data_IF_662775748582
#
_entry.id   IF_662775748582
#
_cell.length_a   1.000
_cell.length_b   1.000
_cell.length_c   1.000
_cell.angle_alpha   90.00
_cell.angle_beta   90.00
_cell.angle_gamma   90.00
#
_symmetry.space_group_name_H-M   'P 1'
#
loop_
_entity.id
_entity.type
_entity.pdbx_description
1 polymer ?
#
# COMPACT_ATOMS: atom_id res chain seq x y z
N UNK A 1 -0.35 -12.46 2.52
CA UNK A 1 -1.72 -11.74 2.83
C UNK A 1 -2.15 -11.94 0.59
N UNK A 2 -3.45 -12.06 0.68
CA UNK A 2 -4.58 -11.84 -0.62
C UNK A 2 -4.21 -10.46 -1.13
N UNK A 3 -3.95 -10.05 -1.50
CA UNK A 3 -3.82 -8.67 -2.62
C UNK A 3 -4.81 -8.66 -3.94
N UNK A 4 -5.61 -7.59 -3.11
CA UNK A 4 -6.76 -7.44 -3.98
C UNK A 4 -6.64 -5.91 -4.68
N UNK A 5 -6.64 -5.58 -5.95
CA UNK A 5 -6.77 -4.74 -6.85
C UNK A 5 -5.09 -4.83 -7.34
N UNK A 6 -4.42 -5.50 -7.58
CA UNK A 6 -2.91 -4.83 -8.20
C UNK A 6 -3.05 -4.49 -9.44
N UNK A 7 -4.25 -4.70 -10.23
CA UNK A 7 -4.37 -3.96 -11.62
C UNK A 7 -4.20 -2.13 -11.06
N UNK A 8 -4.29 -1.75 -10.12
CA UNK A 8 -3.83 0.00 -9.83
C UNK A 8 -2.36 0.30 -9.87
N UNK A 9 -1.50 -0.75 -9.21
CA UNK A 9 -0.48 -0.56 -9.11
C UNK A 9 0.12 -0.66 -10.64
N UNK A 10 0.04 -1.71 -11.63
CA UNK A 10 0.19 -1.74 -12.89
C UNK A 10 -0.34 -0.51 -13.95
N UNK A 11 -1.03 -0.28 -13.65
CA UNK A 11 -1.41 0.81 -14.51
C UNK A 11 -0.80 2.09 -13.99
N UNK A 12 -0.06 2.37 -12.45
CA UNK A 12 0.55 3.18 -12.23
C UNK A 12 1.79 3.08 -12.83
N UNK A 13 2.91 1.77 -12.73
CA UNK A 13 4.02 1.92 -13.26
C UNK A 13 4.04 2.09 -14.58
N UNK A 14 3.02 1.73 -15.24
CA UNK A 14 2.93 1.98 -17.14
C UNK A 14 3.41 3.64 -17.15
N UNK A 15 3.00 4.61 -16.11
CA UNK A 15 2.94 5.88 -16.06
C UNK A 15 4.09 6.17 -15.73
N UNK A 16 5.03 5.85 -14.11
CA UNK A 16 5.89 5.76 -13.37
C UNK A 16 6.62 4.46 -13.74
N UNK A 17 7.72 4.23 -14.59
CA UNK A 17 8.19 2.83 -14.57
C UNK A 17 9.17 2.33 -13.67
N UNK A 18 9.96 3.70 -13.44
CA UNK A 18 11.02 3.81 -12.03
C UNK A 18 10.04 2.84 -10.74
N UNK A 19 8.74 3.33 -10.23
CA UNK A 19 8.16 2.58 -9.37
C UNK A 19 7.60 0.81 -9.70
N UNK A 20 7.83 0.26 -10.69
CA UNK A 20 7.75 -1.41 -10.86
C UNK A 20 8.03 -1.82 -10.29
N UNK A 21 9.99 -1.73 -9.91
CA UNK A 21 10.37 -2.82 -8.97
C UNK A 21 10.19 -2.66 -7.95
N UNK A 22 9.97 -1.56 -7.15
CA UNK A 22 9.64 -1.27 -5.81
C UNK A 22 8.38 -1.95 -5.60
N UNK A 23 7.24 -1.77 -6.39
CA UNK A 23 5.90 -2.42 -6.39
C UNK A 23 5.82 -3.91 -6.10
N UNK A 24 6.92 -4.37 -7.14
CA UNK A 24 7.10 -5.67 -7.06
C UNK A 24 7.45 -6.24 -5.72
N UNK A 25 8.33 -5.46 -5.06
CA UNK A 25 8.80 -5.79 -4.13
C UNK A 25 8.11 -6.18 -2.55
N UNK A 26 7.16 -4.87 -3.15
CA UNK A 26 6.48 -5.09 -2.02
C UNK A 26 5.32 -6.18 -2.10
N UNK A 27 4.67 -6.53 -2.94
CA UNK A 27 4.21 -7.42 -3.54
C UNK A 27 4.60 -8.89 -2.91
N UNK A 28 5.91 -9.04 -3.01
CA UNK A 28 6.38 -10.13 -2.58
C UNK A 28 6.43 -10.08 -1.38
N UNK A 29 6.80 -9.23 -0.70
CA UNK A 29 6.76 -9.08 0.68
C UNK A 29 5.19 -9.44 1.81
N UNK A 30 4.31 -8.41 0.29
CA UNK A 30 2.99 -8.48 1.55
C UNK A 30 2.04 -10.16 1.60
N UNK A 31 2.81 -10.33 -0.26
CA UNK A 31 1.92 -12.11 -0.42
C UNK A 31 2.39 -13.04 1.03
N UNK A 32 4.00 -13.10 1.27
CA UNK A 32 4.09 -14.14 2.13
C UNK A 32 4.04 -13.69 3.66
N UNK A 33 3.57 -12.63 4.05
CA UNK A 33 3.48 -11.67 5.29
C UNK A 33 1.59 -12.53 5.93
N UNK A 34 2.20 -12.40 7.29
CA UNK A 34 0.83 -13.24 8.45
C UNK A 34 0.42 -11.94 8.80
N UNK A 35 0.03 -10.53 8.51
CA UNK A 35 -0.57 -9.69 9.46
C UNK A 35 -1.49 -10.09 9.86
N UNK A 36 -1.83 -10.32 11.39
CA UNK A 36 -2.80 -10.07 12.70
C UNK A 36 -3.07 -8.82 13.03
N UNK A 37 -2.26 -7.76 13.12
CA UNK A 37 -2.59 -6.67 13.65
C UNK A 37 -1.79 -5.89 13.12
N UNK A 38 -2.34 -4.47 13.46
CA UNK A 38 -1.13 -3.48 12.69
C UNK A 38 0.35 -3.11 13.38
N UNK A 39 0.37 -3.81 14.63
CA UNK A 39 1.55 -3.78 15.24
C UNK A 39 2.36 -4.99 14.10
N UNK A 40 2.10 -6.33 14.06
CA UNK A 40 3.21 -6.83 13.01
C UNK A 40 3.50 -6.12 11.59
N UNK A 41 2.96 -5.43 11.25
CA UNK A 41 2.76 -4.22 10.11
C UNK A 41 3.73 -3.24 10.22
N UNK A 42 4.26 -2.64 11.28
CA UNK A 42 4.75 -1.80 11.87
C UNK A 42 6.34 -2.52 12.07
N UNK A 43 6.17 -3.78 12.62
CA UNK A 43 7.61 -4.38 13.57
C UNK A 43 8.25 -4.70 12.17
N UNK A 44 7.76 -4.81 10.67
CA UNK A 44 8.22 -5.22 9.76
C UNK A 44 9.08 -3.93 9.02
N UNK A 45 7.64 -2.80 8.55
CA UNK A 45 7.77 -1.81 7.81
C UNK A 45 7.81 -0.62 9.10
N UNK A 46 9.18 -0.37 9.59
CA UNK A 46 9.19 1.21 10.63
C UNK A 46 8.96 1.88 9.82
N UNK A 47 8.76 2.79 8.58
CA UNK A 47 7.95 3.67 8.64
C UNK A 47 6.49 4.19 7.67
N UNK A 48 5.79 2.82 8.03
CA UNK A 48 4.76 2.92 7.95
C UNK A 48 3.52 4.09 8.56
N UNK A 49 2.62 4.19 8.19
CA UNK A 49 1.71 4.87 9.17
C UNK A 49 0.34 4.45 9.09
N UNK A 50 0.31 3.99 10.03
CA UNK A 50 -1.23 3.37 10.48
C UNK A 50 -2.50 4.94 10.98
N UNK A 51 -3.44 4.73 9.74
CA UNK A 51 -4.82 5.33 9.99
C UNK A 51 -5.56 5.02 10.47
N UNK A 52 -7.02 5.45 10.68
CA UNK A 52 -8.41 5.02 11.03
C UNK A 52 -8.67 4.09 9.77
N UNK A 53 -9.89 3.13 10.08
CA UNK A 53 -10.73 2.15 9.48
C UNK A 53 -9.64 1.09 9.22
N UNK A 54 -8.48 0.48 9.79
CA UNK A 54 -7.46 -0.29 9.30
C UNK A 54 -6.70 0.00 7.77
N UNK A 55 -6.68 1.45 7.63
CA UNK A 55 -5.80 1.81 6.53
C UNK A 55 -4.44 1.57 7.21
N UNK A 56 -3.45 1.57 5.83
CA UNK A 56 -1.92 1.20 6.06
C UNK A 56 -1.62 2.11 5.25
N UNK A 57 -0.38 3.12 5.17
CA UNK A 57 0.34 4.00 4.14
C UNK A 57 1.51 3.75 4.21
N UNK A 58 1.94 3.12 3.19
CA UNK A 58 3.27 2.53 2.97
C UNK A 58 4.52 4.12 2.13
N UNK A 59 5.20 3.97 2.87
CA UNK A 59 6.41 4.78 1.96
C UNK A 59 7.36 3.34 1.27
N UNK A 60 7.18 4.08 -0.49
CA UNK A 60 7.96 3.24 -1.44
C UNK A 60 8.85 4.08 -2.01
N UNK A 61 9.73 3.41 -2.44
CA UNK A 61 11.09 4.31 -2.98
C UNK A 61 11.48 4.84 -2.57
N UNK A 62 12.38 4.73 -1.14
CA UNK A 62 12.81 5.89 -0.68
C UNK A 62 11.87 7.00 -0.29
N UNK A 63 10.71 7.16 -0.05
CA UNK A 63 9.69 8.28 -0.30
C UNK A 63 9.08 8.61 -1.01
N UNK A 64 9.29 8.12 -2.74
CA UNK A 64 9.14 9.10 -3.42
C UNK A 64 7.39 8.54 -3.82
N UNK A 65 6.83 7.62 -3.49
CA UNK A 65 6.02 6.82 -3.96
C UNK A 65 5.17 6.58 -2.38
N UNK A 66 3.82 6.74 -2.54
CA UNK A 66 2.47 6.48 -1.43
C UNK A 66 1.71 4.93 -2.02
N UNK A 67 1.40 4.09 -0.77
CA UNK A 67 0.76 2.95 -1.18
C UNK A 67 -0.25 3.11 -0.37
N UNK A 68 -1.67 3.87 -0.41
CA UNK A 68 -2.99 3.24 0.66
C UNK A 68 -3.61 1.84 0.48
N UNK A 69 -3.83 1.33 1.61
CA UNK A 69 -4.08 0.10 1.55
C UNK A 69 -5.20 -0.21 2.88
N UNK A 70 -6.21 -1.29 3.10
CA UNK A 70 -6.79 -1.14 3.52
C UNK A 70 -6.96 -2.55 3.78
N UNK A 71 -6.36 -3.04 5.17
CA UNK A 71 -6.05 -4.59 5.60
C UNK A 71 -7.43 -5.36 6.51
N UNK A 72 -7.92 -6.32 5.84
CA UNK A 72 -8.74 -7.19 6.08
C UNK A 72 -8.44 -8.21 6.85
N UNK A 73 -7.41 -7.80 8.14
CA UNK A 73 -6.98 -8.62 9.29
C UNK A 73 -7.16 -10.28 9.59
N UNK A 74 -8.66 -10.45 9.12
CA UNK A 74 -9.65 -11.46 10.01
C UNK A 74 -9.55 -12.47 8.55
N UNK A 75 -9.28 -12.01 7.57
CA UNK A 75 -9.15 -12.78 5.91
C UNK A 75 -7.88 -12.56 5.37
N UNK A 76 -6.78 -12.07 6.11
CA UNK A 76 -5.46 -12.54 5.58
C UNK A 76 -5.88 -11.35 3.89
N UNK A 77 -6.55 -10.46 3.77
CA UNK A 77 -6.62 -9.84 2.65
C UNK A 77 -5.98 -8.44 2.99
N UNK A 78 -5.22 -7.63 1.76
CA UNK A 78 -5.01 -6.14 1.76
C UNK A 78 -5.63 -5.98 0.46
N UNK A 79 -6.34 -4.41 0.50
CA UNK A 79 -6.78 -3.81 -0.32
C UNK A 79 -6.23 -2.45 -0.82
N UNK A 80 -5.79 -2.48 -2.17
CA UNK A 80 -4.88 -1.11 -2.31
C UNK A 80 -6.19 -0.35 -2.77
N UNK A 81 -5.69 1.12 -2.02
CA UNK A 81 -7.32 2.06 -2.24
C UNK A 81 -6.40 2.79 -2.68
N UNK A 82 -5.21 3.49 -2.67
CA UNK A 82 -4.59 4.46 -3.87
C UNK A 82 -2.87 4.15 -4.21
N UNK A 83 -2.68 4.73 -5.49
CA UNK A 83 -1.12 4.48 -5.39
C UNK A 83 -1.02 6.07 -6.27
N UNK A 84 0.40 6.54 -5.69
CA UNK A 84 0.66 7.82 -6.00
C UNK A 84 2.08 8.50 -5.87
N UNK A 85 2.49 9.23 -6.05
CA UNK A 85 3.69 10.21 -6.16
C UNK A 85 3.13 10.61 -4.50
N UNK A 86 4.47 11.54 -3.55
CA UNK A 86 4.29 12.41 -2.99
C UNK A 86 2.85 13.55 -2.99
N UNK A 87 3.32 13.95 -3.94
CA UNK A 87 2.21 15.32 -5.12
C UNK A 87 0.87 14.64 -4.89
N UNK A 88 0.37 13.69 -5.30
CA UNK A 88 -1.14 13.32 -5.57
C UNK A 88 -1.70 12.55 -4.38
N UNK A 89 -0.40 12.27 -3.38
CA UNK A 89 -0.71 11.84 -1.86
C UNK A 89 -1.57 13.26 -0.94
N UNK A 90 -1.07 13.90 -0.98
CA UNK A 90 -1.26 15.40 -0.52
C UNK A 90 -2.27 16.11 -0.63
N UNK A 91 -3.00 15.38 -2.36
CA UNK A 91 -4.47 15.77 -3.05
C UNK A 91 -5.51 14.89 -2.81
N UNK A 92 -5.07 13.91 -1.66
CA UNK A 92 -6.06 13.03 -1.03
C UNK A 92 -6.15 12.65 0.46
N UNK A 93 -7.77 12.32 0.59
CA UNK A 93 -7.71 11.90 1.91
C UNK A 93 -7.56 10.62 1.90
N UNK A 94 -6.14 10.54 2.59
CA UNK A 94 -5.66 8.53 2.69
C UNK A 94 -6.91 7.64 3.62
N UNK A 95 -7.41 8.30 4.67
CA UNK A 95 -8.70 7.56 5.16
C UNK A 95 -9.95 7.14 4.51
N UNK A 96 -10.03 7.99 3.39
CA UNK A 96 -11.44 7.93 2.99
C UNK A 96 -11.57 7.66 0.81
N UNK A 97 -10.11 7.64 0.77
CA UNK A 97 -9.63 7.50 -1.02
C UNK A 97 -9.92 6.43 -1.14
N UNK A 98 -10.53 6.18 -2.54
CA UNK A 98 -11.18 5.08 -3.41
C UNK A 98 -10.59 5.11 -4.62
N UNK A 99 -9.90 3.97 -5.62
CA UNK A 99 -9.67 4.45 -6.85
C UNK A 99 -10.57 3.21 -7.30
N UNK A 100 -11.51 3.57 -8.50
CA UNK A 100 -12.12 3.00 -8.91
C UNK A 100 -11.64 2.01 -10.46
#
# INVERSE_FOLDING_TARGET
MRIIAISHLKRFWEKYPDSEQPFLAWIDEARIAEWKSPADIKAHFATVSILKSRRVVFNVKGNDFRLVVAVAYRFGAVYIKFVGTHKQYDAVDANTVEME
#
